data_IF_734301558963
#
_entry.id   IF_734301558963
#
_cell.length_a   1.000
_cell.length_b   1.000
_cell.length_c   1.000
_cell.angle_alpha   90.00
_cell.angle_beta   90.00
_cell.angle_gamma   90.00
#
_symmetry.space_group_name_H-M   'P 1'
#
loop_
_entity.id
_entity.type
_entity.pdbx_description
1 polymer ?
#
# COMPACT_ATOMS: atom_id res chain seq x y z
N UNK A 1 -32.91 10.17 16.41
CA UNK A 1 -31.50 10.21 16.73
C UNK A 1 -30.43 9.93 15.68
N UNK A 2 -29.81 11.60 15.03
CA UNK A 2 -28.72 11.31 14.13
C UNK A 2 -27.49 11.42 14.51
N UNK A 3 -26.35 10.33 13.85
CA UNK A 3 -25.11 10.31 14.10
C UNK A 3 -23.97 11.45 12.94
N UNK A 4 -23.91 12.13 13.54
CA UNK A 4 -22.44 12.80 13.04
C UNK A 4 -21.20 12.45 12.66
N UNK A 5 -20.53 13.16 11.46
CA UNK A 5 -19.58 12.10 11.47
C UNK A 5 -18.67 13.94 10.69
N UNK A 6 -17.34 14.00 11.18
CA UNK A 6 -16.80 14.95 10.73
C UNK A 6 -16.10 14.91 9.45
N UNK A 7 -15.53 13.77 9.00
CA UNK A 7 -15.55 13.59 7.53
C UNK A 7 -16.55 12.22 6.84
N UNK A 8 -16.15 12.39 6.00
CA UNK A 8 -17.16 11.12 5.25
C UNK A 8 -15.79 11.15 3.53
N UNK A 9 -15.66 9.97 3.61
CA UNK A 9 -14.58 9.15 2.54
C UNK A 9 -15.14 8.04 1.66
N UNK A 10 -14.83 8.67 0.22
CA UNK A 10 -15.70 7.73 -0.95
C UNK A 10 -14.47 6.93 -1.22
N UNK A 11 -14.94 5.76 -1.01
CA UNK A 11 -13.63 5.00 -1.35
C UNK A 11 -12.98 4.23 -0.38
N UNK A 12 -12.92 2.75 0.10
CA UNK A 12 -12.09 2.06 0.76
C UNK A 12 -10.86 1.21 -0.30
N UNK A 13 -9.84 2.38 -0.87
CA UNK A 13 -8.70 2.09 -1.80
C UNK A 13 -7.75 2.84 -0.67
N UNK A 14 -6.25 2.19 -1.35
CA UNK A 14 -5.24 2.55 -0.43
C UNK A 14 -5.28 4.52 0.60
N UNK A 15 -5.48 5.30 -0.75
CA UNK A 15 -5.64 6.32 -0.21
C UNK A 15 -6.72 6.69 0.78
N UNK A 16 -8.20 6.62 0.25
CA UNK A 16 -8.75 6.86 1.12
C UNK A 16 -8.88 6.05 2.43
N UNK A 17 -8.33 4.77 2.87
CA UNK A 17 -7.99 4.07 4.07
C UNK A 17 -7.02 4.95 4.84
N UNK A 18 -5.93 5.17 3.98
CA UNK A 18 -4.80 6.05 4.65
C UNK A 18 -5.07 7.68 4.94
N UNK A 19 -6.29 8.22 4.54
CA UNK A 19 -6.45 9.23 4.84
C UNK A 19 -7.96 8.85 5.90
N UNK A 20 -8.54 8.50 5.91
CA UNK A 20 -9.45 7.95 7.22
C UNK A 20 -8.41 7.25 8.59
N UNK A 21 -7.92 6.81 8.65
CA UNK A 21 -6.63 6.20 9.42
C UNK A 21 -6.51 7.88 10.06
N UNK A 22 -5.25 8.53 9.17
CA UNK A 22 -5.03 9.89 9.89
C UNK A 22 -5.96 10.90 10.58
N UNK A 23 -7.13 10.63 9.75
CA UNK A 23 -8.03 11.49 10.15
C UNK A 23 -8.13 11.14 11.82
N UNK A 24 -8.74 9.93 11.82
CA UNK A 24 -9.51 9.10 13.09
C UNK A 24 -8.31 8.90 14.21
N UNK A 25 -7.03 9.26 14.24
CA UNK A 25 -5.50 9.08 14.68
C UNK A 25 -5.75 10.26 15.67
N UNK A 26 -6.52 11.81 14.82
CA UNK A 26 -6.43 12.92 15.44
C UNK A 26 -7.53 13.25 16.11
N UNK A 27 -8.41 12.18 15.82
CA UNK A 27 -9.44 12.43 17.27
C UNK A 27 -10.88 12.60 16.09
N UNK A 28 -11.13 12.95 14.50
CA UNK A 28 -12.13 13.14 14.22
C UNK A 28 -13.17 11.72 13.73
N UNK A 29 -13.97 11.86 13.70
CA UNK A 29 -15.02 11.19 13.44
C UNK A 29 -15.37 10.93 12.25
N UNK A 30 -14.99 9.33 11.30
CA UNK A 30 -14.79 9.25 9.84
C UNK A 30 -15.83 8.19 9.79
N UNK A 31 -16.34 8.66 8.48
CA UNK A 31 -17.15 7.56 8.03
C UNK A 31 -16.63 7.33 6.54
N UNK A 32 -16.27 5.72 6.30
CA UNK A 32 -15.60 5.40 4.91
C UNK A 32 -16.91 4.39 4.56
N UNK A 33 -16.79 5.19 3.19
CA UNK A 33 -18.37 4.19 2.32
C UNK A 33 -17.08 3.62 1.06
N UNK A 34 -17.70 2.45 0.84
CA UNK A 34 -16.97 1.61 -0.11
C UNK A 34 -18.51 0.67 -1.34
N UNK A 35 -18.19 0.44 -2.42
CA UNK A 35 -18.71 0.19 -3.14
C UNK A 35 -18.91 -1.43 -3.31
N UNK A 36 -17.45 -1.63 -2.69
CA UNK A 36 -17.22 -3.39 -3.28
C UNK A 36 -17.63 -4.15 -1.88
N UNK A 37 -17.59 -5.42 -2.03
CA UNK A 37 -17.83 -6.07 -0.31
C UNK A 37 -16.68 -5.95 0.78
N UNK A 38 -15.55 -5.48 0.16
CA UNK A 38 -15.08 -5.47 1.36
C UNK A 38 -14.03 -3.96 0.57
N UNK A 39 -12.75 -3.77 1.46
CA UNK A 39 -12.07 -3.26 1.15
C UNK A 39 -10.88 -3.71 0.00
N UNK A 40 -9.96 -3.98 -0.74
CA UNK A 40 -9.54 -3.84 -1.91
C UNK A 40 -9.66 -4.79 -2.46
N UNK A 41 -10.95 -5.36 -2.65
CA UNK A 41 -12.47 -6.03 -3.46
C UNK A 41 -11.85 -5.66 -5.04
N UNK A 42 -11.76 -4.98 -5.37
CA UNK A 42 -11.84 -4.74 -6.98
C UNK A 42 -10.19 -4.52 -7.13
N UNK A 43 -9.44 -4.60 -6.45
CA UNK A 43 -7.98 -4.35 -7.27
C UNK A 43 -7.33 -5.67 -7.76
N UNK A 44 -6.89 -5.35 -8.29
CA UNK A 44 -6.65 -6.61 -9.75
C UNK A 44 -5.11 -6.89 -9.49
N UNK A 45 -4.65 -5.45 -8.88
CA UNK A 45 -2.93 -5.73 -9.65
C UNK A 45 -2.10 -5.87 -8.17
N UNK A 46 -1.21 -6.39 -8.44
CA UNK A 46 0.07 -7.55 -7.51
C UNK A 46 1.44 -6.66 -8.13
N UNK A 47 1.90 -6.06 -6.86
CA UNK A 47 3.28 -5.67 -7.61
C UNK A 47 3.92 -5.14 -6.33
N UNK A 48 5.28 -4.62 -6.92
CA UNK A 48 6.10 -3.41 -5.52
C UNK A 48 5.54 -2.72 -5.27
N UNK A 49 5.53 -2.66 -3.84
CA UNK A 49 5.38 -1.64 -2.66
C UNK A 49 6.44 -1.17 -2.02
N UNK A 50 6.97 0.55 -2.32
CA UNK A 50 7.65 0.88 -1.43
C UNK A 50 7.59 1.22 -0.15
N UNK A 51 8.10 0.68 0.68
CA UNK A 51 8.11 0.68 2.18
C UNK A 51 8.32 2.45 2.90
N UNK A 52 9.35 3.29 2.61
CA UNK A 52 9.83 4.48 3.17
C UNK A 52 8.60 5.42 3.86
N UNK A 53 6.99 5.60 3.28
CA UNK A 53 6.02 5.72 3.87
C UNK A 53 5.35 5.09 4.97
N UNK A 54 5.26 4.15 4.87
CA UNK A 54 4.89 2.99 5.92
C UNK A 54 5.53 3.33 7.28
N UNK A 55 7.16 3.15 6.98
CA UNK A 55 7.58 3.58 8.11
C UNK A 55 7.65 4.38 9.68
N UNK A 56 6.88 5.91 8.38
CA UNK A 56 6.35 6.70 9.53
C UNK A 56 4.39 6.87 9.31
N UNK A 57 3.85 6.19 8.83
CA UNK A 57 2.52 5.65 9.03
C UNK A 57 1.58 4.66 9.65
N UNK A 58 2.52 3.43 9.49
CA UNK A 58 2.27 2.35 9.97
C UNK A 58 3.90 1.71 10.88
N UNK A 59 4.23 1.87 11.78
CA UNK A 59 5.67 1.39 12.21
C UNK A 59 6.07 0.30 12.14
N UNK A 60 4.60 -0.95 12.68
CA UNK A 60 4.53 -2.26 12.37
C UNK A 60 4.51 -3.41 11.72
N UNK A 61 4.20 -2.49 10.08
CA UNK A 61 4.06 -3.14 9.37
C UNK A 61 5.07 -4.04 8.64
N UNK A 62 6.11 -3.65 8.84
CA UNK A 62 7.29 -5.15 9.00
C UNK A 62 6.12 -6.51 9.53
N UNK A 63 5.93 -6.71 10.41
CA UNK A 63 4.99 -7.53 11.39
C UNK A 63 3.76 -8.06 11.01
N UNK A 64 3.12 -6.73 10.22
CA UNK A 64 1.87 -7.16 10.45
C UNK A 64 1.31 -7.30 8.32
N UNK A 65 1.65 -6.57 7.75
CA UNK A 65 1.45 -6.20 6.29
C UNK A 65 1.70 -7.49 5.69
N UNK A 66 0.88 -7.77 4.34
CA UNK A 66 0.91 -8.76 4.03
C UNK A 66 1.80 -9.11 2.97
N UNK A 67 3.04 -8.66 3.24
CA UNK A 67 3.70 -9.38 2.40
C UNK A 67 4.70 -10.49 1.83
N UNK A 68 4.52 -10.71 0.63
CA UNK A 68 4.86 -12.05 0.03
C UNK A 68 6.34 -12.26 0.37
N UNK A 69 6.86 -10.95 -0.06
CA UNK A 69 8.74 -11.33 -0.76
C UNK A 69 9.09 -9.81 -0.50
N UNK A 70 9.99 -10.08 0.32
CA UNK A 70 11.13 -8.33 0.07
C UNK A 70 11.93 -8.55 -0.69
N UNK A 71 11.99 -7.55 -1.63
CA UNK A 71 12.81 -6.88 -2.71
C UNK A 71 14.04 -6.94 -2.57
N UNK A 72 14.87 -7.67 -2.93
CA UNK A 72 16.56 -7.48 -2.78
C UNK A 72 17.18 -7.26 -3.68
N UNK A 73 16.58 -7.60 -4.92
CA UNK A 73 17.37 -7.43 -6.06
C UNK A 73 16.66 -6.17 -7.35
N UNK A 74 16.69 -5.47 -7.48
CA UNK A 74 15.70 -4.76 -8.79
C UNK A 74 16.31 -4.80 -10.01
N UNK A 75 16.04 -5.19 -11.39
CA UNK A 75 16.39 -4.84 -12.51
C UNK A 75 15.71 -3.87 -13.94
N UNK A 76 16.76 -2.62 -14.15
CA UNK A 76 15.40 -2.09 -14.86
C UNK A 76 16.37 -2.07 -16.68
N UNK A 77 15.43 -2.74 -17.79
CA UNK A 77 16.09 -2.86 -18.44
C UNK A 77 15.74 -1.82 -19.93
N UNK A 78 16.37 -1.08 -20.70
CA UNK A 78 15.96 -0.48 -21.99
C UNK A 78 16.21 -1.49 -23.17
N UNK A 79 15.33 -1.71 -23.73
CA UNK A 79 15.52 -2.78 -24.86
C UNK A 79 15.05 -2.14 -25.87
N UNK A 80 15.83 -2.42 -26.85
CA UNK A 80 15.47 -2.26 -28.54
C UNK A 80 15.35 -3.47 -29.21
N UNK A 81 14.85 -3.62 -30.50
CA UNK A 81 15.01 -4.95 -31.27
C UNK A 81 15.94 -6.04 -31.39
N UNK A 82 17.21 -5.06 -31.26
CA UNK A 82 18.97 -6.37 -31.45
C UNK A 82 19.29 -6.07 -30.29
N UNK A 83 19.25 -4.89 -29.51
CA UNK A 83 19.82 -5.04 -28.11
C UNK A 83 19.06 -4.22 -26.69
N UNK A 84 20.10 -4.64 -25.46
CA UNK A 84 18.94 -3.59 -24.43
C UNK A 84 20.82 -3.73 -23.45
N UNK A 85 19.72 -2.54 -23.00
CA UNK A 85 21.02 -2.10 -21.57
C UNK A 85 20.33 -2.47 -19.99
N UNK A 86 21.10 -3.20 -19.17
CA UNK A 86 20.08 -3.75 -17.86
C UNK A 86 21.12 -2.93 -16.56
N UNK A 87 20.48 -2.29 -15.98
CA UNK A 87 20.95 -2.05 -14.29
C UNK A 87 20.45 -2.66 -13.65
N UNK A 88 21.20 -3.14 -12.72
CA UNK A 88 20.59 -3.93 -11.38
C UNK A 88 21.07 -3.21 -10.02
N UNK A 89 20.43 -3.07 -9.27
CA UNK A 89 20.38 -2.76 -7.79
C UNK A 89 20.13 -3.73 -6.90
N UNK A 90 20.96 -4.18 -6.17
CA UNK A 90 21.02 -5.02 -5.26
C UNK A 90 21.19 -4.33 -3.76
N UNK A 91 20.63 -5.03 -2.57
CA UNK A 91 20.64 -4.50 -1.17
C UNK A 91 20.73 -5.85 -0.38
N UNK A 92 21.15 -5.69 0.79
CA UNK A 92 21.17 -6.73 1.95
C UNK A 92 20.64 -6.02 3.03
N UNK A 93 19.80 -5.08 3.14
CA UNK A 93 19.09 -4.61 3.98
C UNK A 93 17.44 -4.39 3.14
N UNK A 94 16.71 -5.36 3.02
CA UNK A 94 15.80 -5.93 2.52
C UNK A 94 14.57 -5.24 3.47
N UNK A 95 14.26 -4.93 4.37
CA UNK A 95 13.11 -4.37 5.74
C UNK A 95 13.53 -2.66 5.16
N UNK A 96 12.08 -2.64 5.35
CA UNK A 96 12.02 -0.92 5.34
C UNK A 96 12.23 -0.29 3.65
N UNK A 97 12.47 -1.13 2.99
CA UNK A 97 12.85 -0.65 1.24
C UNK A 97 11.68 -0.54 0.06
N UNK A 98 11.51 -2.01 0.05
CA UNK A 98 10.52 -2.12 -0.82
C UNK A 98 9.60 -3.86 -0.59
N UNK A 99 8.29 -4.22 -0.50
CA UNK A 99 7.92 -5.65 -0.72
C UNK A 99 6.95 -5.90 -2.03
N UNK A 100 6.87 -7.08 -2.57
CA UNK A 100 5.91 -7.49 -3.00
C UNK A 100 4.79 -7.92 -2.42
N UNK A 101 3.18 -7.44 -3.08
CA UNK A 101 2.15 -7.55 -2.63
C UNK A 101 1.09 -7.68 -3.38
N UNK A 102 0.03 -8.53 -2.91
CA UNK A 102 -1.55 -8.45 -3.73
C UNK A 102 -1.94 -6.82 -3.04
N UNK A 103 -2.15 -6.13 -4.09
CA UNK A 103 -2.75 -4.54 -3.53
C UNK A 103 -4.13 -4.97 -2.89
N UNK A 104 -4.87 -6.15 -3.38
CA UNK A 104 -6.58 -6.42 -2.80
C UNK A 104 -6.08 -6.72 -0.86
N UNK A 105 -5.35 -7.47 -0.73
CA UNK A 105 -4.97 -7.87 0.53
C UNK A 105 -3.86 -6.81 1.26
N UNK A 106 -3.48 -6.17 0.44
CA UNK A 106 -2.31 -4.45 1.29
C UNK A 106 -3.51 -3.88 1.63
N UNK A 107 -4.62 -3.52 0.42
CA UNK A 107 -5.52 -2.39 1.05
C UNK A 107 -6.56 -2.97 2.09
N UNK A 108 -6.70 -4.54 2.33
CA UNK A 108 -7.84 -5.10 2.95
C UNK A 108 -6.88 -4.98 4.36
N UNK A 109 -5.70 -5.12 4.35
CA UNK A 109 -4.80 -5.27 5.87
C UNK A 109 -4.58 -3.78 6.31
N UNK A 110 -4.71 -2.16 5.31
CA UNK A 110 -4.89 -0.91 5.96
C UNK A 110 -6.19 -0.83 6.48
#
# INVERSE_FOLDING_TARGET
MSIKFDAIIVGAGPAGLTTAQQLAQKGFKVLVVERGRKPGSKNVYGGRIYAHVLDKLYPEYVKEAPVERWVRKERISFLTEDSGTTVEFETNNVEHKSFTASLSDFTEWL
#
